data_IF_509575892159
#
_entry.id   IF_509575892159
#
_cell.length_a   1.000
_cell.length_b   1.000
_cell.length_c   1.000
_cell.angle_alpha   90.00
_cell.angle_beta   90.00
_cell.angle_gamma   90.00
#
_symmetry.space_group_name_H-M   'P 1'
#
loop_
_entity.id
_entity.type
_entity.pdbx_description
1 polymer ?
#
# COMPACT_ATOMS: atom_id res chain seq x y z
N UNK A 1 2.90 -69.68 -44.35
CA UNK A 1 1.89 -68.76 -44.51
C UNK A 1 2.40 -68.08 -43.57
N UNK A 2 3.28 -67.25 -43.64
CA UNK A 2 2.64 -65.51 -43.50
C UNK A 2 1.73 -65.62 -42.74
N UNK A 3 1.77 -64.57 -42.20
CA UNK A 3 2.78 -62.95 -41.93
C UNK A 3 2.43 -62.38 -40.62
N UNK A 4 3.36 -61.27 -40.64
CA UNK A 4 2.94 -60.13 -40.36
C UNK A 4 2.57 -59.49 -38.72
N UNK A 5 3.15 -59.19 -37.28
CA UNK A 5 3.28 -57.72 -37.36
C UNK A 5 1.89 -56.78 -36.63
N UNK A 6 1.87 -56.65 -35.72
CA UNK A 6 1.63 -54.99 -35.55
C UNK A 6 1.65 -54.60 -33.78
N UNK A 7 2.65 -54.26 -33.65
CA UNK A 7 2.81 -53.28 -32.69
C UNK A 7 1.24 -52.80 -32.32
N UNK A 8 0.62 -52.37 -31.07
CA UNK A 8 -0.67 -51.64 -30.63
C UNK A 8 -0.15 -51.31 -29.74
N UNK A 9 0.56 -50.01 -30.20
CA UNK A 9 1.20 -49.02 -29.28
C UNK A 9 -0.55 -48.00 -29.29
N UNK A 10 -1.53 -48.52 -27.74
CA UNK A 10 -2.58 -47.33 -27.85
C UNK A 10 -3.17 -48.41 -26.56
N UNK A 11 -2.37 -48.31 -25.80
CA UNK A 11 -3.07 -47.82 -23.82
C UNK A 11 -2.75 -45.97 -23.99
N UNK A 12 -3.61 -45.57 -24.67
CA UNK A 12 -4.20 -44.13 -24.17
C UNK A 12 -3.72 -43.23 -23.08
N UNK A 13 -2.46 -42.61 -23.38
CA UNK A 13 -2.96 -41.33 -23.97
C UNK A 13 -4.13 -40.57 -22.68
N UNK A 14 -4.64 -40.85 -22.14
CA UNK A 14 -5.50 -40.12 -20.90
C UNK A 14 -4.95 -39.71 -19.65
N UNK A 15 -3.86 -39.50 -19.26
CA UNK A 15 -3.00 -39.35 -17.86
C UNK A 15 -2.73 -37.60 -18.67
N UNK A 16 -2.93 -36.80 -19.60
CA UNK A 16 -3.16 -35.86 -20.00
C UNK A 16 -4.21 -34.63 -19.82
N UNK A 17 -4.52 -35.40 -18.60
CA UNK A 17 -5.64 -34.33 -17.92
C UNK A 17 -4.67 -33.55 -16.88
N UNK A 18 -4.23 -32.68 -16.91
CA UNK A 18 -4.67 -31.13 -16.76
C UNK A 18 -5.39 -31.09 -15.60
N UNK A 19 -4.40 -30.83 -14.14
CA UNK A 19 -4.57 -30.06 -13.29
C UNK A 19 -4.01 -29.00 -13.40
N UNK A 20 -4.63 -28.17 -14.54
CA UNK A 20 -4.56 -26.74 -14.29
C UNK A 20 -4.87 -26.46 -13.29
N UNK A 21 -3.73 -26.11 -12.14
CA UNK A 21 -4.14 -25.16 -10.89
C UNK A 21 -5.12 -24.14 -11.20
N UNK A 22 -6.02 -24.60 -10.32
CA UNK A 22 -7.24 -24.33 -10.45
C UNK A 22 -7.17 -22.58 -10.32
N UNK A 23 -6.95 -21.63 -10.72
CA UNK A 23 -6.82 -20.49 -10.84
C UNK A 23 -7.82 -19.91 -10.30
N UNK A 24 -8.02 -19.56 -9.17
CA UNK A 24 -9.37 -18.85 -8.82
C UNK A 24 -9.06 -17.55 -9.04
N UNK A 25 -9.88 -17.62 -10.58
CA UNK A 25 -9.90 -16.25 -11.13
C UNK A 25 -11.02 -15.32 -9.62
N UNK A 26 -10.39 -14.77 -9.01
CA UNK A 26 -11.19 -13.42 -8.77
C UNK A 26 -11.90 -12.88 -9.55
N UNK A 27 -13.69 -12.33 -9.53
CA UNK A 27 -14.31 -11.98 -10.49
C UNK A 27 -14.24 -10.38 -10.52
N UNK A 28 -13.78 -10.15 -11.76
CA UNK A 28 -12.96 -8.87 -12.10
C UNK A 28 -14.48 -8.32 -12.98
N UNK A 29 -15.32 -8.09 -12.76
CA UNK A 29 -16.50 -7.27 -12.30
C UNK A 29 -16.54 -5.78 -11.64
N UNK A 30 -15.63 -4.95 -11.98
CA UNK A 30 -15.79 -3.81 -10.67
C UNK A 30 -14.16 -3.37 -11.12
N UNK A 31 -13.20 -3.82 -11.68
CA UNK A 31 -12.12 -3.27 -12.03
C UNK A 31 -11.75 -1.88 -12.66
N UNK A 32 -12.42 -1.67 -13.68
CA UNK A 32 -12.42 -0.89 -14.49
C UNK A 32 -12.34 0.96 -13.87
N UNK A 33 -13.17 1.02 -12.93
CA UNK A 33 -13.38 2.45 -11.82
C UNK A 33 -12.57 2.09 -11.28
N UNK A 34 -12.08 1.02 -10.23
CA UNK A 34 -10.84 0.85 -9.26
C UNK A 34 -9.53 1.16 -9.96
N UNK A 35 -9.21 0.69 -11.49
CA UNK A 35 -7.97 0.55 -11.76
C UNK A 35 -8.18 2.15 -12.74
N UNK A 36 -9.50 2.72 -13.05
CA UNK A 36 -9.39 3.94 -13.43
C UNK A 36 -8.89 5.02 -12.16
N UNK A 37 -9.84 4.81 -11.00
CA UNK A 37 -9.42 5.77 -9.95
C UNK A 37 -7.73 5.42 -9.39
N UNK A 38 -7.45 4.53 -9.42
CA UNK A 38 -6.52 3.98 -9.13
C UNK A 38 -5.39 5.05 -9.73
N UNK A 39 -5.42 4.71 -11.57
CA UNK A 39 -4.85 5.24 -12.36
C UNK A 39 -4.74 6.46 -12.39
N UNK A 40 -5.82 7.19 -12.25
CA UNK A 40 -5.98 8.71 -12.06
C UNK A 40 -5.08 9.32 -10.08
N UNK A 41 -5.56 8.34 -9.31
CA UNK A 41 -4.76 8.79 -7.71
C UNK A 41 -3.35 8.56 -7.89
N UNK A 42 -2.62 7.73 -9.04
CA UNK A 42 -1.20 7.47 -9.14
C UNK A 42 -0.86 8.68 -10.37
N UNK A 43 -1.91 9.16 -11.42
CA UNK A 43 -1.46 10.44 -12.08
C UNK A 43 -1.48 11.27 -11.34
N UNK A 44 -2.35 11.52 -10.64
CA UNK A 44 -1.81 12.75 -9.55
C UNK A 44 -1.11 12.77 -8.26
N UNK A 45 -1.21 11.73 -7.69
CA UNK A 45 0.23 11.57 -6.93
C UNK A 45 1.54 11.94 -8.11
N UNK A 46 1.76 11.55 -8.88
CA UNK A 46 2.62 11.92 -10.33
C UNK A 46 2.88 13.33 -10.68
N UNK A 47 1.62 13.69 -11.08
CA UNK A 47 1.47 15.41 -10.75
C UNK A 47 1.73 16.20 -9.74
N UNK A 48 1.47 15.46 -8.67
CA UNK A 48 1.76 16.73 -7.46
C UNK A 48 3.25 15.97 -6.95
N UNK A 49 3.90 14.79 -7.12
CA UNK A 49 5.62 14.54 -7.14
C UNK A 49 5.86 15.07 -8.38
N UNK A 50 5.60 15.37 -9.43
CA UNK A 50 6.67 16.22 -10.28
C UNK A 50 6.45 17.90 -10.14
N UNK A 51 5.35 18.73 -9.47
CA UNK A 51 5.23 19.75 -9.07
C UNK A 51 5.80 20.00 -7.80
N UNK A 52 6.34 18.83 -6.84
CA UNK A 52 7.01 19.21 -5.60
C UNK A 52 8.82 18.65 -6.37
N UNK A 53 8.92 17.64 -7.34
CA UNK A 53 10.18 17.99 -7.52
C UNK A 53 10.96 19.16 -8.53
N UNK A 54 9.41 20.06 -9.44
CA UNK A 54 9.95 21.01 -10.26
C UNK A 54 9.95 21.87 -9.17
N UNK A 55 8.95 22.62 -7.72
CA UNK A 55 9.51 22.93 -6.87
C UNK A 55 10.55 22.96 -6.33
N UNK A 56 10.92 21.73 -6.33
CA UNK A 56 12.43 21.50 -5.10
C UNK A 56 13.57 22.05 -6.26
N UNK A 57 13.00 21.42 -7.32
CA UNK A 57 14.13 21.99 -8.76
C UNK A 57 14.41 23.77 -9.18
N UNK A 58 13.63 24.21 -9.02
CA UNK A 58 13.37 25.35 -9.03
C UNK A 58 14.19 26.71 -7.62
N UNK A 59 13.62 25.59 -7.12
CA UNK A 59 14.69 26.22 -5.44
C UNK A 59 16.29 25.93 -5.24
N UNK A 60 16.49 24.66 -6.03
CA UNK A 60 17.99 24.36 -6.02
C UNK A 60 18.50 25.02 -7.17
N UNK A 61 18.02 25.46 -7.86
CA UNK A 61 18.55 26.36 -9.57
C UNK A 61 18.67 27.78 -8.83
N UNK A 62 17.67 27.79 -8.39
CA UNK A 62 17.40 29.88 -7.53
C UNK A 62 19.09 30.02 -6.56
N UNK A 63 18.62 28.94 -5.81
CA UNK A 63 19.61 29.07 -4.79
C UNK A 63 21.20 28.45 -5.29
N UNK A 64 21.58 27.53 -6.15
CA UNK A 64 22.65 27.38 -6.93
C UNK A 64 23.38 28.92 -8.29
N UNK A 65 22.16 29.61 -8.26
CA UNK A 65 22.59 31.31 -9.27
C UNK A 65 23.27 32.03 -8.22
N UNK A 66 22.26 31.88 -7.09
CA UNK A 66 22.66 32.81 -6.02
C UNK A 66 24.37 32.76 -4.97
N UNK A 67 24.21 31.11 -5.29
CA UNK A 67 25.60 30.76 -4.49
C UNK A 67 26.96 30.37 -5.30
N UNK A 68 26.78 30.81 -6.36
CA UNK A 68 28.17 31.32 -7.40
C UNK A 68 29.70 29.75 -7.55
N UNK A 69 30.41 29.72 -7.15
CA UNK A 69 31.44 28.74 -7.67
C UNK A 69 30.90 27.57 -7.02
N UNK A 70 30.79 28.05 -5.64
CA UNK A 70 30.20 27.10 -4.46
C UNK A 70 29.19 26.46 -4.87
N UNK A 71 28.09 27.17 -5.52
CA UNK A 71 26.85 26.40 -5.59
C UNK A 71 26.81 25.39 -6.49
N UNK A 72 27.78 25.57 -7.73
CA UNK A 72 28.14 24.45 -8.81
C UNK A 72 28.90 23.34 -8.52
N UNK A 73 29.50 23.25 -7.28
CA UNK A 73 30.37 22.48 -6.55
C UNK A 73 29.61 21.48 -5.97
N UNK A 74 28.38 22.45 -5.14
CA UNK A 74 27.24 21.75 -4.26
C UNK A 74 26.46 21.07 -5.48
N UNK A 75 25.93 21.15 -6.48
CA UNK A 75 24.78 21.00 -7.18
C UNK A 75 25.65 19.97 -8.10
N UNK A 76 26.93 19.40 -8.20
CA UNK A 76 27.29 18.58 -9.08
C UNK A 76 27.78 17.49 -8.05
N UNK A 77 27.95 17.83 -6.53
CA UNK A 77 27.93 16.80 -5.37
C UNK A 77 26.43 16.20 -5.17
N UNK A 78 25.66 17.12 -4.94
CA UNK A 78 23.99 16.70 -4.77
C UNK A 78 23.74 15.85 -6.03
N UNK A 79 24.39 16.62 -7.76
CA UNK A 79 24.32 15.10 -8.50
C UNK A 79 24.46 13.82 -8.73
N UNK A 80 25.57 13.99 -8.15
CA UNK A 80 26.24 12.81 -7.82
C UNK A 80 25.62 12.01 -6.67
N UNK A 81 25.19 12.31 -5.49
CA UNK A 81 24.33 11.86 -4.08
C UNK A 81 22.75 11.40 -4.77
N UNK A 82 22.48 12.42 -5.79
CA UNK A 82 21.05 11.69 -6.38
C UNK A 82 20.88 10.61 -6.64
N UNK A 83 21.75 9.50 -7.24
CA UNK A 83 21.62 8.26 -8.00
C UNK A 83 21.42 7.32 -7.11
N UNK A 84 22.30 7.42 -5.54
CA UNK A 84 22.28 6.57 -4.54
C UNK A 84 21.33 6.88 -3.86
N UNK A 85 21.07 7.85 -3.29
CA UNK A 85 19.04 8.39 -2.34
C UNK A 85 18.47 8.32 -3.47
N UNK A 86 18.07 8.29 -4.64
CA UNK A 86 16.75 7.80 -5.93
C UNK A 86 16.68 6.23 -6.20
N UNK A 87 18.18 5.28 -5.70
CA UNK A 87 18.18 4.20 -5.41
C UNK A 87 17.31 3.46 -4.28
N UNK A 88 18.25 3.84 -3.29
CA UNK A 88 17.80 3.50 -1.86
C UNK A 88 16.44 3.88 -1.54
N UNK A 89 15.86 4.98 -2.35
CA UNK A 89 14.04 5.13 -1.89
C UNK A 89 13.60 4.10 -2.89
N UNK A 90 14.23 3.49 -4.00
CA UNK A 90 13.39 2.50 -5.23
C UNK A 90 13.23 1.72 -3.98
N UNK A 91 14.45 1.04 -3.10
CA UNK A 91 14.66 -0.37 -2.67
C UNK A 91 14.03 -0.15 -1.98
N UNK A 92 13.71 0.97 -0.93
CA UNK A 92 12.76 1.05 0.43
C UNK A 92 11.68 1.26 0.18
N UNK A 93 11.14 1.52 -1.22
CA UNK A 93 9.77 1.38 -1.52
C UNK A 93 9.03 0.00 -1.93
N UNK A 94 9.57 -0.66 -2.41
CA UNK A 94 9.47 -2.13 -2.58
C UNK A 94 9.72 -2.83 -1.75
N UNK A 95 10.74 -2.93 -0.41
CA UNK A 95 10.29 -3.64 0.36
C UNK A 95 8.78 -2.97 1.23
N UNK A 96 8.66 -1.75 1.43
CA UNK A 96 7.16 -1.33 2.17
C UNK A 96 6.13 -1.92 1.15
N UNK A 97 6.40 -1.67 0.07
CA UNK A 97 5.18 -2.79 -0.73
C UNK A 97 5.11 -4.04 -0.35
N UNK A 98 5.97 -4.90 -0.10
CA UNK A 98 6.07 -6.23 0.32
C UNK A 98 5.78 -6.39 2.16
N UNK A 99 5.87 -5.30 2.76
CA UNK A 99 5.05 -5.64 3.95
C UNK A 99 4.00 -4.76 3.89
N UNK A 100 3.68 -4.03 3.22
CA UNK A 100 2.07 -3.71 3.01
C UNK A 100 0.91 -4.97 2.90
N UNK A 101 1.46 -6.04 1.35
CA UNK A 101 0.82 -7.19 0.95
C UNK A 101 0.58 -7.97 2.61
N UNK A 102 1.85 -8.01 2.72
CA UNK A 102 2.19 -9.62 3.70
C UNK A 102 1.47 -9.33 5.10
N UNK A 103 1.66 -7.97 5.53
CA UNK A 103 0.89 -7.22 7.01
C UNK A 103 -0.46 -7.18 6.57
N UNK A 104 -1.47 -7.40 5.39
CA UNK A 104 -2.57 -7.34 5.33
C UNK A 104 -3.08 -5.72 5.73
N UNK A 105 -2.44 -4.86 5.43
CA UNK A 105 -2.44 -3.27 5.65
C UNK A 105 -3.40 -2.78 4.34
N UNK A 106 -4.00 -3.67 3.50
CA UNK A 106 -5.19 -3.76 2.58
C UNK A 106 -6.08 -3.26 3.30
N UNK A 107 -6.89 -2.07 2.60
CA UNK A 107 -8.23 -1.92 3.05
C UNK A 107 -9.01 -3.11 3.49
N UNK A 108 -9.70 -3.48 4.66
CA UNK A 108 -10.12 -4.59 4.88
C UNK A 108 -11.85 -5.08 4.00
N UNK A 109 -12.46 -6.11 3.56
CA UNK A 109 -13.89 -5.67 2.82
C UNK A 109 -15.00 -5.30 3.49
N UNK A 110 -16.08 -4.74 2.94
CA UNK A 110 -16.87 -4.27 3.77
C UNK A 110 -17.51 -5.29 4.51
N UNK A 111 -17.51 -6.83 4.60
CA UNK A 111 -18.26 -7.71 5.40
C UNK A 111 -17.18 -7.72 6.20
N UNK A 112 -16.19 -7.67 6.42
CA UNK A 112 -15.11 -7.39 7.84
C UNK A 112 -14.95 -6.23 8.54
N UNK A 113 -15.44 -5.33 7.95
CA UNK A 113 -15.79 -3.54 8.56
C UNK A 113 -17.01 -4.14 9.82
N UNK A 114 -18.16 -4.48 9.01
CA UNK A 114 -19.54 -4.84 9.43
C UNK A 114 -19.51 -5.75 10.84
N UNK A 115 -18.63 -6.75 10.75
CA UNK A 115 -18.58 -7.93 11.40
C UNK A 115 -17.57 -7.05 12.49
N UNK A 116 -16.18 -7.08 12.65
CA UNK A 116 -15.98 -6.11 13.81
C UNK A 116 -16.34 -5.01 13.99
N UNK A 117 -17.41 -4.29 13.58
CA UNK A 117 -18.14 -3.37 14.18
C UNK A 117 -19.41 -4.22 15.51
N UNK A 118 -19.48 -5.10 14.54
CA UNK A 118 -20.93 -5.76 15.36
C UNK A 118 -19.79 -6.44 16.37
N UNK A 119 -18.93 -7.44 16.59
CA UNK A 119 -18.11 -7.98 17.56
C UNK A 119 -18.23 -7.07 18.95
N UNK A 120 -17.47 -5.71 18.25
CA UNK A 120 -17.13 -4.29 19.19
C UNK A 120 -18.30 -4.02 20.15
N UNK A 121 -19.88 -3.58 18.93
CA UNK A 121 -20.96 -3.16 20.02
C UNK A 121 -21.32 -4.39 21.21
N UNK A 122 -21.05 -5.39 20.95
CA UNK A 122 -21.60 -6.74 21.32
C UNK A 122 -20.71 -6.81 22.90
N UNK A 123 -19.16 -6.18 22.40
CA UNK A 123 -17.89 -6.26 23.81
C UNK A 123 -18.54 -5.12 24.46
N UNK A 124 -18.74 -3.96 24.05
CA UNK A 124 -18.53 -3.12 24.65
C UNK A 124 -20.59 -2.80 25.75
N UNK A 125 -20.99 -3.76 25.13
CA UNK A 125 -22.26 -3.71 26.36
C UNK A 125 -21.99 -5.01 27.34
N UNK A 126 -21.23 -5.79 26.88
CA UNK A 126 -21.39 -7.14 28.08
C UNK A 126 -20.30 -6.57 29.16
N UNK A 127 -21.04 -6.88 30.21
CA UNK A 127 -20.23 -6.17 31.49
C UNK A 127 -19.21 -7.24 32.33
N UNK A 128 -19.13 -8.89 31.56
CA UNK A 128 -18.35 -9.68 32.01
C UNK A 128 -17.00 -9.40 31.22
N UNK A 129 -17.29 -8.83 30.03
CA UNK A 129 -16.00 -8.71 29.12
C UNK A 129 -15.32 -7.34 29.71
N UNK A 130 -16.42 -6.23 29.82
CA UNK A 130 -15.38 -5.25 30.70
C UNK A 130 -14.50 -5.02 31.98
N UNK A 131 -15.91 -6.02 33.04
CA UNK A 131 -15.03 -6.53 34.21
C UNK A 131 -13.83 -7.50 33.87
N UNK A 132 -13.83 -8.41 32.79
CA UNK A 132 -12.22 -9.03 32.62
C UNK A 132 -10.97 -7.96 32.11
N UNK A 133 -11.54 -7.09 31.14
CA UNK A 133 -10.71 -6.13 30.55
C UNK A 133 -10.01 -5.28 32.12
N UNK A 134 -10.70 -4.95 33.06
CA UNK A 134 -9.93 -4.15 34.14
C UNK A 134 -9.21 -4.99 34.77
N UNK A 135 -9.82 -6.45 35.46
CA UNK A 135 -9.29 -7.05 35.79
C UNK A 135 -7.91 -7.62 35.31
N UNK A 136 -7.76 -8.34 34.08
CA UNK A 136 -6.29 -8.82 33.42
C UNK A 136 -5.48 -7.57 32.80
N UNK A 137 -5.80 -6.29 32.97
CA UNK A 137 -5.02 -5.06 32.31
C UNK A 137 -5.04 -4.90 31.20
N UNK A 138 -5.76 -5.48 30.54
CA UNK A 138 -5.47 -5.34 28.95
C UNK A 138 -6.12 -4.06 27.99
N UNK A 139 -7.27 -3.36 29.37
CA UNK A 139 -6.78 -1.94 29.11
C UNK A 139 -6.24 -0.78 28.77
N UNK A 140 -4.86 -1.41 29.14
CA UNK A 140 -4.14 -0.17 28.65
C UNK A 140 -3.63 -0.65 27.26
N UNK A 141 -3.70 -1.40 27.18
CA UNK A 141 -3.64 -1.75 25.27
C UNK A 141 -4.71 -1.51 24.91
N UNK A 142 -5.70 -1.63 25.10
CA UNK A 142 -6.70 -0.73 24.51
C UNK A 142 -6.88 0.61 24.17
N UNK A 143 -6.30 1.54 25.53
CA UNK A 143 -5.65 2.55 25.43
C UNK A 143 -5.22 2.95 24.26
N UNK A 144 -3.70 2.25 24.27
CA UNK A 144 -2.87 2.76 23.46
C UNK A 144 -3.27 2.38 21.95
N UNK A 145 -4.35 1.74 21.76
CA UNK A 145 -4.42 1.10 20.51
C UNK A 145 -5.94 2.66 19.95
N UNK A 146 -6.52 2.67 21.10
CA UNK A 146 -7.29 4.19 20.97
C UNK A 146 -6.65 5.50 20.47
N UNK A 147 -5.48 5.59 20.94
CA UNK A 147 -4.34 6.60 20.90
C UNK A 147 -3.86 6.21 19.44
N UNK A 148 -3.45 4.86 18.98
CA UNK A 148 -3.08 4.91 17.67
C UNK A 148 -4.30 5.28 16.59
N UNK A 149 -5.23 4.88 17.11
CA UNK A 149 -6.82 4.92 16.52
C UNK A 149 -6.88 6.62 16.30
N UNK A 150 -6.64 7.67 17.03
CA UNK A 150 -6.56 8.87 17.42
C UNK A 150 -5.73 9.53 16.50
N UNK A 151 -4.55 9.10 16.05
CA UNK A 151 -3.48 9.30 15.23
C UNK A 151 -3.50 9.58 13.89
N UNK A 152 -4.58 7.87 13.99
CA UNK A 152 -4.94 7.83 11.96
C UNK A 152 -5.76 8.87 11.52
N UNK A 153 -7.19 9.29 12.69
CA UNK A 153 -8.38 10.28 12.20
C UNK A 153 -7.20 11.60 12.30
N UNK A 154 -6.06 11.51 13.05
CA UNK A 154 -5.92 13.20 12.61
C UNK A 154 -4.80 12.94 11.15
N UNK A 155 -4.64 11.77 10.86
CA UNK A 155 -3.70 11.82 9.51
C UNK A 155 -5.09 12.38 8.79
N UNK A 156 -5.72 11.28 8.60
CA UNK A 156 -7.50 12.40 8.01
C UNK A 156 -7.74 13.26 7.63
N UNK A 157 -7.89 14.21 9.09
CA UNK A 157 -7.81 15.25 8.85
C UNK A 157 -7.06 16.21 8.32
N UNK A 158 -5.83 15.64 8.15
CA UNK A 158 -4.58 16.61 7.23
C UNK A 158 -4.92 15.95 6.26
N UNK A 159 -5.08 15.39 5.74
CA UNK A 159 -5.00 14.90 4.34
C UNK A 159 -6.68 15.51 3.70
N UNK A 160 -7.58 15.54 4.45
CA UNK A 160 -8.99 15.84 4.18
C UNK A 160 -9.17 17.39 4.19
N UNK A 161 -8.33 18.64 4.52
CA UNK A 161 -8.14 20.01 4.87
C UNK A 161 -6.90 20.16 4.27
N UNK A 162 -6.43 19.48 3.66
CA UNK A 162 -5.02 19.17 2.64
C UNK A 162 -4.07 20.16 3.11
N UNK A 163 -3.54 20.74 4.63
CA UNK A 163 -2.89 21.48 5.49
C UNK A 163 -2.50 20.42 6.50
N UNK A 164 -1.00 21.19 6.54
CA UNK A 164 -0.51 20.30 7.72
C UNK A 164 -0.54 21.20 8.93
N UNK A 165 -1.15 22.57 9.11
CA UNK A 165 -1.02 23.55 10.01
C UNK A 165 -2.04 24.04 9.88
N UNK A 166 -3.01 24.23 11.20
CA UNK A 166 -4.42 24.74 11.05
C UNK A 166 -5.38 24.31 9.85
N UNK A 167 -6.66 25.57 9.91
CA UNK A 167 -7.37 25.63 8.71
C UNK A 167 -6.73 26.73 8.13
N UNK A 168 -6.47 26.78 6.52
CA UNK A 168 -6.05 27.99 6.07
C UNK A 168 -7.28 28.63 5.79
N UNK A 169 -8.02 29.94 6.71
CA UNK A 169 -8.29 30.64 7.02
C UNK A 169 -7.76 31.99 6.69
N UNK A 170 -7.73 32.35 4.98
CA UNK A 170 -7.44 33.70 4.18
C UNK A 170 -8.74 34.08 3.87
#
# INVERSE_FOLDING_TARGET
>A
MSAAMRSSSSTLRALRQRSTFAQRRFASSGTENAEKKAKETLAAAQKQAEKAWESASKYAESASKYAGPFGERLASLLGAYRAPVTYNLQVAKEVLKHIYVAERLQVPSVAEFKTAYALFAQRATNPAYLRGLFSSGEWATVGIYGLEAYGIYKIGEIIGRRSLVGYNVQ
#
